data_IF_955812117892
#
_entry.id   IF_955812117892
#
_cell.length_a   1.000
_cell.length_b   1.000
_cell.length_c   1.000
_cell.angle_alpha   90.00
_cell.angle_beta   90.00
_cell.angle_gamma   90.00
#
_symmetry.space_group_name_H-M   'P 1'
#
loop_
_entity.id
_entity.type
_entity.pdbx_description
1 polymer ?
#
# COMPACT_ATOMS: atom_id res chain seq x y z
N UNK A 1 3.47 -8.24 2.44
CA UNK A 1 4.39 -7.01 2.11
C UNK A 1 4.29 -7.07 0.18
N UNK A 2 4.36 -6.10 -0.50
CA UNK A 2 3.74 -5.68 -1.70
C UNK A 2 4.99 -4.63 -2.59
N UNK A 3 4.98 -5.29 -3.78
CA UNK A 3 6.18 -4.51 -4.76
C UNK A 3 4.80 -4.44 -5.99
N UNK A 4 4.83 -3.18 -6.23
CA UNK A 4 4.21 -2.80 -7.59
C UNK A 4 4.99 -2.32 -8.32
N UNK A 5 4.74 -2.10 -10.09
CA UNK A 5 5.25 -1.96 -11.23
C UNK A 5 3.96 -1.56 -11.75
N UNK A 6 4.69 0.12 -12.12
CA UNK A 6 3.55 0.52 -13.06
C UNK A 6 4.70 1.76 -14.08
N UNK A 7 3.93 1.15 -15.21
CA UNK A 7 4.68 2.01 -16.68
C UNK A 7 3.81 3.70 -16.64
N UNK A 8 4.62 4.57 -16.50
CA UNK A 8 4.00 6.18 -16.60
C UNK A 8 4.69 7.14 -17.30
N UNK A 9 4.66 7.46 -18.12
CA UNK A 9 5.45 9.08 -18.34
C UNK A 9 6.45 8.36 -19.14
N UNK A 10 6.73 7.43 -19.55
CA UNK A 10 7.75 7.05 -20.34
C UNK A 10 8.92 5.98 -19.24
N UNK A 11 8.38 6.34 -18.29
CA UNK A 11 9.41 5.30 -17.02
C UNK A 11 8.46 4.48 -16.09
N UNK A 12 9.33 3.43 -15.30
CA UNK A 12 8.78 2.18 -14.44
C UNK A 12 9.11 2.71 -13.37
N UNK A 13 8.13 2.97 -12.40
CA UNK A 13 7.55 3.28 -11.00
C UNK A 13 7.93 1.95 -10.55
N UNK A 14 8.58 2.13 -9.19
CA UNK A 14 8.75 0.29 -8.58
C UNK A 14 8.71 1.34 -6.98
N UNK A 15 7.51 0.54 -6.81
CA UNK A 15 6.84 0.99 -5.05
C UNK A 15 6.80 -0.42 -4.27
N UNK A 16 7.65 -0.11 -3.11
CA UNK A 16 7.50 -1.14 -1.76
C UNK A 16 6.76 -0.36 -0.95
N UNK A 17 5.93 -1.84 -0.33
CA UNK A 17 4.77 -1.31 0.58
C UNK A 17 5.18 -2.62 1.83
N UNK A 18 5.20 -1.56 2.48
CA UNK A 18 5.57 -2.45 4.28
C UNK A 18 4.47 -2.10 4.76
N UNK A 19 4.27 -3.12 6.05
CA UNK A 19 2.98 -2.94 7.12
C UNK A 19 3.91 -3.52 8.57
N UNK A 20 3.30 -2.63 9.19
CA UNK A 20 3.94 -2.82 10.46
C UNK A 20 2.71 -2.36 11.53
N UNK A 21 2.86 -3.54 12.82
CA UNK A 21 2.16 -3.00 14.08
C UNK A 21 2.65 -1.92 14.90
N UNK A 22 1.86 -0.92 15.21
CA UNK A 22 2.75 -0.36 15.82
C UNK A 22 2.76 -0.39 17.58
N UNK A 23 4.18 0.13 18.45
CA UNK A 23 3.78 -0.60 19.58
C UNK A 23 2.54 0.79 20.50
N UNK A 24 2.43 0.33 21.29
CA UNK A 24 1.40 0.76 22.51
C UNK A 24 1.62 2.12 22.50
N UNK A 25 3.09 2.27 23.13
CA UNK A 25 3.77 3.19 23.34
C UNK A 25 3.48 4.16 22.26
N UNK A 26 3.69 3.97 21.23
CA UNK A 26 4.09 5.41 19.86
C UNK A 26 3.39 6.61 20.59
N UNK A 27 3.81 7.29 20.78
CA UNK A 27 3.38 8.75 21.04
C UNK A 27 2.36 9.31 19.46
N UNK A 28 1.37 9.80 20.01
CA UNK A 28 0.42 10.50 19.36
C UNK A 28 0.70 11.90 18.91
N UNK A 29 1.89 12.62 19.26
CA UNK A 29 2.52 13.82 19.18
C UNK A 29 3.42 13.58 17.27
N UNK A 30 3.22 12.91 16.64
CA UNK A 30 3.92 12.89 15.17
C UNK A 30 3.22 14.41 14.72
N UNK A 31 4.84 14.41 14.52
CA UNK A 31 5.13 15.59 13.21
C UNK A 31 5.69 14.88 11.56
N UNK A 32 4.91 16.00 10.98
CA UNK A 32 5.32 15.66 9.03
C UNK A 32 5.66 17.01 8.81
N UNK A 33 6.92 16.75 8.05
CA UNK A 33 7.34 18.24 7.25
C UNK A 33 6.38 18.49 5.25
N UNK A 34 6.29 16.74 5.55
CA UNK A 34 5.94 16.76 4.24
C UNK A 34 4.00 17.04 4.04
N UNK A 35 3.50 16.92 4.88
CA UNK A 35 2.22 16.89 4.46
C UNK A 35 1.43 16.47 6.26
N UNK A 36 -0.18 16.80 6.07
CA UNK A 36 -0.80 15.99 7.52
C UNK A 36 -0.43 15.03 6.98
N UNK A 37 -0.24 14.40 8.85
CA UNK A 37 0.05 13.39 9.38
C UNK A 37 -1.46 13.08 10.39
N UNK A 38 -2.30 12.21 9.89
CA UNK A 38 -3.76 11.60 10.70
C UNK A 38 -3.51 10.25 10.85
N UNK A 39 -4.13 9.70 11.98
CA UNK A 39 -4.73 8.55 12.27
C UNK A 39 -6.41 8.54 11.61
N UNK A 40 -6.48 7.36 11.14
CA UNK A 40 -8.06 7.09 10.12
C UNK A 40 -8.60 5.98 10.33
N UNK A 41 -9.81 5.89 10.16
CA UNK A 41 -10.37 4.32 10.44
C UNK A 41 -10.07 3.74 8.85
N UNK A 42 -9.61 2.71 8.76
CA UNK A 42 -10.18 1.65 7.54
C UNK A 42 -11.07 2.04 6.59
N UNK A 43 -12.11 2.13 7.21
CA UNK A 43 -13.33 1.98 6.56
C UNK A 43 -13.25 3.44 5.96
N UNK A 44 -12.81 5.00 5.73
CA UNK A 44 -12.20 6.02 5.58
C UNK A 44 -11.43 5.67 4.06
N UNK A 45 -11.09 4.56 3.81
CA UNK A 45 -9.82 4.61 2.73
C UNK A 45 -10.31 4.96 1.64
N UNK A 46 -11.76 4.72 1.38
CA UNK A 46 -11.76 5.26 -0.19
C UNK A 46 -11.89 6.52 -0.30
N UNK A 47 -12.54 7.33 0.81
CA UNK A 47 -12.39 8.75 1.33
C UNK A 47 -11.01 9.75 0.76
N UNK A 48 -9.58 8.84 1.05
CA UNK A 48 -8.97 9.70 1.11
C UNK A 48 -8.24 9.66 -0.44
N UNK A 49 -7.96 10.49 -0.49
CA UNK A 49 -6.73 10.48 -2.32
C UNK A 49 -5.42 10.02 -2.07
N UNK A 50 -5.29 8.96 -2.79
CA UNK A 50 -3.99 8.57 -2.74
C UNK A 50 -3.21 8.19 -4.37
N UNK A 51 -1.73 7.68 -4.14
CA UNK A 51 -1.15 7.93 -5.44
C UNK A 51 -2.31 6.28 -5.97
N UNK A 52 -2.06 6.35 -7.56
CA UNK A 52 -2.89 4.92 -8.54
C UNK A 52 -2.70 3.70 -7.75
N UNK A 53 -1.28 3.14 -7.07
CA UNK A 53 -1.34 1.86 -7.10
C UNK A 53 -1.24 1.53 -5.58
N UNK A 54 -1.01 2.73 -5.05
CA UNK A 54 -1.04 2.66 -3.49
C UNK A 54 -2.53 2.16 -2.95
N UNK A 55 -3.59 2.79 -4.01
CA UNK A 55 -5.04 2.40 -3.69
C UNK A 55 -5.39 1.01 -3.72
N UNK A 56 -5.00 0.20 -4.74
CA UNK A 56 -4.73 -0.86 -4.85
C UNK A 56 -4.49 -2.34 -3.97
N UNK A 57 -3.24 -1.44 -3.61
CA UNK A 57 -2.52 -2.25 -2.78
C UNK A 57 -3.00 -2.24 -1.17
N UNK A 58 -3.74 -1.15 -1.09
CA UNK A 58 -4.42 -1.15 0.86
C UNK A 58 -6.05 -1.87 0.34
N UNK A 59 -6.83 -2.00 -0.88
CA UNK A 59 -8.12 -2.65 -0.87
C UNK A 59 -7.34 -4.30 -0.88
N UNK A 60 -6.12 -4.71 -1.76
CA UNK A 60 -5.86 -5.95 -1.52
C UNK A 60 -5.47 -6.68 -0.31
N UNK A 61 -4.98 -5.20 0.55
CA UNK A 61 -3.72 -5.95 1.92
C UNK A 61 -5.38 -6.03 2.45
N UNK A 62 -6.56 -5.03 2.83
CA UNK A 62 -7.68 -5.22 3.49
C UNK A 62 -8.31 -5.99 3.39
N UNK A 63 -8.55 -7.09 2.26
CA UNK A 63 -9.39 -8.11 1.62
C UNK A 63 -8.34 -9.30 2.24
N UNK A 64 -6.95 -9.24 1.50
CA UNK A 64 -6.44 -10.94 1.23
C UNK A 64 -4.90 -10.53 1.99
N UNK A 65 -4.17 -9.61 2.04
CA UNK A 65 -2.97 -9.53 2.23
C UNK A 65 -3.04 -9.49 4.26
N UNK A 66 -3.56 -8.74 4.59
CA UNK A 66 -3.73 -8.26 5.84
C UNK A 66 -3.81 -10.06 6.82
N UNK A 67 -4.19 -11.16 6.45
CA UNK A 67 -4.43 -11.96 7.22
C UNK A 67 -3.50 -13.74 6.81
N UNK A 68 -2.54 -13.16 5.83
CA UNK A 68 -1.26 -13.34 5.40
C UNK A 68 -0.02 -12.85 5.88
N UNK A 69 1.19 -13.85 5.81
CA UNK A 69 2.45 -13.03 5.69
C UNK A 69 3.15 -13.24 3.99
N UNK A 70 2.24 -13.43 3.44
CA UNK A 70 2.89 -14.07 1.99
C UNK A 70 3.20 -12.72 1.07
N UNK A 71 4.08 -12.06 0.33
CA UNK A 71 4.64 -11.13 -0.29
C UNK A 71 4.00 -11.36 -1.83
N UNK A 72 3.33 -10.04 -2.37
CA UNK A 72 2.53 -9.97 -3.71
C UNK A 72 3.29 -9.27 -4.29
N UNK A 73 3.02 -9.33 -5.97
CA UNK A 73 3.45 -8.52 -6.93
C UNK A 73 2.04 -7.68 -7.33
N UNK A 74 2.42 -6.49 -7.69
CA UNK A 74 1.14 -5.77 -8.29
C UNK A 74 2.27 -4.96 -9.84
N UNK A 75 1.15 -5.84 -11.01
CA UNK A 75 1.09 -5.37 -11.85
C UNK A 75 0.13 -4.16 -12.67
N UNK A 76 0.65 -3.29 -12.84
CA UNK A 76 -0.36 -1.68 -13.18
C UNK A 76 -0.91 -2.07 -14.75
N UNK A 77 -1.49 -2.33 -14.79
CA UNK A 77 -2.37 -1.96 -16.90
C UNK A 77 -3.40 -0.57 -16.65
N UNK A 78 -4.08 -0.62 -17.80
CA UNK A 78 -4.39 0.66 -18.00
C UNK A 78 -5.78 0.80 -17.27
N UNK A 79 -6.15 -0.20 -16.37
CA UNK A 79 -7.52 -0.35 -16.07
C UNK A 79 -7.39 -0.69 -13.88
N UNK A 80 -6.42 -1.53 -14.26
CA UNK A 80 -6.11 -1.84 -13.11
C UNK A 80 -4.91 -2.59 -12.07
N UNK A 81 -4.53 -3.13 -10.98
CA UNK A 81 -3.51 -3.63 -10.38
C UNK A 81 -3.57 -4.78 -10.58
N UNK A 82 -3.38 -5.94 -11.05
CA UNK A 82 -3.17 -7.34 -11.07
C UNK A 82 -1.97 -7.79 -10.21
N UNK A 83 -2.37 -8.43 -9.30
CA UNK A 83 -2.23 -9.11 -7.87
C UNK A 83 -1.82 -10.37 -7.98
N UNK A 84 -0.26 -10.62 -7.54
CA UNK A 84 0.60 -12.21 -7.62
C UNK A 84 0.83 -12.61 -6.45
N UNK A 85 0.82 -13.91 -5.87
CA UNK A 85 1.83 -14.32 -5.07
C UNK A 85 3.03 -14.50 -5.09
N UNK A 86 4.34 -14.03 -4.89
CA UNK A 86 5.34 -13.98 -5.07
C UNK A 86 6.44 -15.09 -3.96
N UNK A 87 5.96 -16.63 -4.70
CA UNK A 87 6.61 -17.32 -3.58
C UNK A 87 8.19 -17.11 -3.66
N UNK A 88 8.85 -18.09 -3.07
CA UNK A 88 10.73 -18.30 -2.51
C UNK A 88 10.53 -19.59 -2.73
N UNK A 89 11.78 -19.43 -3.76
CA UNK A 89 12.48 -20.85 -4.36
C UNK A 89 13.36 -21.09 -3.83
#
# INVERSE_FOLDING_TARGET
>A
MYVTLRRTKGEIRQNYYFFAILNEEVSDDLVSNEGELKWFSLKQLDELEMPYTARYVMNHYCSIGQYSDKIYTGVANENEVIFLELPEF
#
